data_IF_549797704097
#
_entry.id   IF_549797704097
#
_cell.length_a   1.000
_cell.length_b   1.000
_cell.length_c   1.000
_cell.angle_alpha   90.00
_cell.angle_beta   90.00
_cell.angle_gamma   90.00
#
_symmetry.space_group_name_H-M   'P 1'
#
loop_
_entity.id
_entity.type
_entity.pdbx_description
1 polymer ?
#
# COMPACT_ATOMS: atom_id res chain seq x y z
N UNK A 1 7.85 -15.31 -5.78
CA UNK A 1 6.86 -14.34 -5.22
C UNK A 1 5.79 -14.86 -5.00
N UNK A 2 5.07 -14.03 -4.01
CA UNK A 2 4.07 -14.58 -2.56
C UNK A 2 2.53 -13.91 -3.56
N UNK A 3 1.54 -14.88 -3.27
CA UNK A 3 0.40 -14.62 -4.18
C UNK A 3 0.23 -12.97 -3.74
N UNK A 4 0.40 -12.33 -2.87
CA UNK A 4 -0.34 -11.01 -2.33
C UNK A 4 0.60 -10.02 -3.73
N UNK A 5 1.83 -10.11 -4.11
CA UNK A 5 2.57 -9.70 -4.90
C UNK A 5 2.02 -9.48 -6.37
N UNK A 6 1.76 -10.65 -6.31
CA UNK A 6 1.01 -11.38 -7.74
C UNK A 6 -0.70 -10.32 -7.85
N UNK A 7 -1.18 -10.42 -6.88
CA UNK A 7 -2.42 -10.36 -7.09
C UNK A 7 -2.62 -8.90 -7.57
N UNK A 8 -1.60 -8.17 -6.27
CA UNK A 8 -1.60 -6.50 -6.33
C UNK A 8 -1.10 -5.75 -7.23
N UNK A 9 -0.12 -6.61 -8.45
CA UNK A 9 0.34 -6.25 -9.46
C UNK A 9 -0.86 -6.38 -10.98
N UNK A 10 -1.21 -7.32 -10.74
CA UNK A 10 -2.16 -8.10 -11.65
C UNK A 10 -3.55 -6.88 -11.28
N UNK A 11 -3.57 -6.46 -9.84
CA UNK A 11 -5.08 -5.74 -9.74
C UNK A 11 -4.70 -4.16 -10.16
N UNK A 12 -3.64 -3.81 -9.98
CA UNK A 12 -2.93 -2.58 -9.90
C UNK A 12 -1.66 -2.04 -10.39
N UNK A 13 -1.64 -2.27 -11.98
CA UNK A 13 -0.74 -1.92 -12.97
C UNK A 13 -0.05 -0.92 -12.88
N UNK A 14 -0.37 0.52 -12.20
CA UNK A 14 -0.19 1.53 -12.52
C UNK A 14 0.63 1.71 -10.68
N UNK A 15 0.35 1.07 -10.01
CA UNK A 15 1.24 1.41 -8.41
C UNK A 15 3.30 1.37 -8.94
N UNK A 16 3.68 1.99 -8.41
CA UNK A 16 5.42 1.94 -8.51
C UNK A 16 5.73 1.26 -7.85
N UNK A 17 7.40 0.57 -7.67
CA UNK A 17 7.95 -0.46 -7.02
C UNK A 17 8.04 -0.45 -5.51
N UNK A 18 8.15 1.56 -5.36
CA UNK A 18 7.82 1.75 -3.92
C UNK A 18 6.42 2.04 -3.41
N UNK A 19 5.51 2.18 -4.25
CA UNK A 19 3.97 1.90 -3.75
C UNK A 19 3.76 0.25 -3.23
N UNK A 20 4.43 -0.57 -3.99
CA UNK A 20 4.54 -1.67 -3.59
C UNK A 20 4.75 -2.22 -2.30
N UNK A 21 5.74 -1.46 -2.24
CA UNK A 21 6.32 -1.95 -1.22
C UNK A 21 5.74 -1.48 0.09
N UNK A 22 5.21 -0.24 -0.20
CA UNK A 22 4.46 0.18 1.23
C UNK A 22 3.36 0.05 1.60
N UNK A 23 2.56 -0.77 0.38
CA UNK A 23 1.92 -1.24 0.57
C UNK A 23 1.95 -3.08 1.33
N UNK A 24 2.74 -3.46 0.97
CA UNK A 24 3.97 -4.59 1.79
C UNK A 24 3.61 -4.19 3.18
N UNK A 25 4.37 -3.35 3.44
CA UNK A 25 4.09 -2.68 5.28
C UNK A 25 2.74 -2.70 5.32
N UNK A 26 2.05 -2.02 5.07
CA UNK A 26 0.51 -1.67 5.51
C UNK A 26 0.00 -2.40 5.63
N UNK A 27 -0.12 -4.11 4.87
CA UNK A 27 -0.83 -5.28 5.41
C UNK A 27 -0.37 -5.76 6.35
N UNK A 28 1.22 -5.55 6.90
CA UNK A 28 1.67 -5.94 8.12
C UNK A 28 1.47 -5.22 8.94
N UNK A 29 0.55 -4.49 9.10
CA UNK A 29 0.43 -3.31 10.04
C UNK A 29 1.69 -2.43 10.79
N UNK A 30 2.52 -1.99 9.41
CA UNK A 30 3.24 -0.94 10.04
C UNK A 30 2.68 0.55 9.71
N UNK A 31 3.25 1.63 10.70
CA UNK A 31 2.79 2.84 10.70
C UNK A 31 3.05 3.83 9.90
N UNK A 32 2.54 4.49 9.20
CA UNK A 32 3.72 5.38 8.38
C UNK A 32 4.33 6.12 8.73
N UNK A 33 5.09 6.16 10.18
CA UNK A 33 6.84 6.71 10.68
C UNK A 33 7.39 5.30 10.44
N UNK A 34 6.74 4.41 10.81
CA UNK A 34 7.64 3.33 10.63
C UNK A 34 7.96 2.70 9.18
N UNK A 35 6.96 2.86 8.33
CA UNK A 35 7.74 2.75 7.10
C UNK A 35 8.27 3.78 6.19
N UNK A 36 8.23 5.23 7.01
CA UNK A 36 9.14 6.40 6.47
C UNK A 36 10.73 6.49 6.87
N UNK A 37 10.99 5.10 8.09
CA UNK A 37 12.33 4.98 8.66
C UNK A 37 13.04 3.59 7.99
N UNK A 38 11.81 2.77 7.70
CA UNK A 38 12.17 1.42 6.84
C UNK A 38 12.99 1.97 5.05
N UNK A 39 12.01 3.08 4.75
CA UNK A 39 12.21 3.23 3.21
C UNK A 39 13.24 4.28 3.17
N UNK A 40 13.73 5.30 4.23
CA UNK A 40 14.32 6.68 4.04
C UNK A 40 13.90 7.34 3.70
N UNK A 41 12.70 7.78 4.00
CA UNK A 41 11.42 8.44 3.14
C UNK A 41 10.58 9.00 4.00
N UNK A 42 10.42 10.51 3.85
CA UNK A 42 9.88 10.99 4.61
C UNK A 42 8.50 10.99 5.19
N UNK A 43 7.86 11.34 6.41
CA UNK A 43 6.14 10.87 6.61
C UNK A 43 5.34 11.56 5.30
N UNK A 44 5.62 12.40 4.77
CA UNK A 44 4.23 13.17 4.21
C UNK A 44 4.60 12.32 2.74
N UNK A 45 5.88 11.86 2.13
CA UNK A 45 5.61 10.88 1.03
C UNK A 45 5.34 9.90 1.07
N UNK A 46 5.17 8.74 2.29
CA UNK A 46 4.85 7.72 3.04
C UNK A 46 2.85 7.96 2.97
N UNK A 47 2.35 8.88 3.19
CA UNK A 47 0.97 9.19 3.25
C UNK A 47 0.85 9.91 1.84
N UNK A 48 1.63 10.47 0.90
CA UNK A 48 1.18 10.42 -0.38
C UNK A 48 1.20 8.94 -1.04
N UNK A 49 1.97 7.96 -1.14
CA UNK A 49 1.90 6.54 -1.54
C UNK A 49 0.72 5.98 -0.89
N UNK A 50 0.16 5.97 0.21
CA UNK A 50 -0.81 5.47 0.64
C UNK A 50 -2.33 6.25 0.04
N UNK A 51 -2.16 7.41 0.22
CA UNK A 51 -3.59 8.39 -0.91
C UNK A 51 -3.18 7.26 -2.14
N UNK A 52 -2.39 7.16 -3.11
CA UNK A 52 -2.08 6.53 -4.49
C UNK A 52 -2.92 5.32 -4.59
N UNK A 53 -1.76 4.52 -3.65
CA UNK A 53 -2.56 3.14 -3.67
C UNK A 53 -4.12 3.48 -3.41
N UNK A 54 -4.45 3.82 -2.22
CA UNK A 54 -6.16 3.79 -2.22
C UNK A 54 -7.13 4.41 -3.38
N UNK A 55 -6.53 4.97 -4.18
CA UNK A 55 -7.04 6.04 -5.17
C UNK A 55 -6.75 4.68 -6.27
N UNK A 56 -5.79 3.98 -6.64
CA UNK A 56 -5.53 2.84 -7.69
C UNK A 56 -6.45 1.27 -7.25
N UNK A 57 -6.67 1.55 -5.94
CA UNK A 57 -7.63 0.11 -4.97
C UNK A 57 -9.26 0.93 -5.41
N UNK A 58 -9.53 2.10 -5.81
CA UNK A 58 -10.90 2.95 -5.69
C UNK A 58 -11.55 2.84 -4.18
N UNK A 59 -10.24 2.95 -3.49
CA UNK A 59 -10.65 3.26 -1.95
C UNK A 59 -11.32 4.64 -1.52
N UNK A 60 -11.26 5.53 -2.68
CA UNK A 60 -11.07 6.77 -2.50
C UNK A 60 -12.09 7.06 -1.25
N UNK A 61 -13.70 6.85 -1.67
CA UNK A 61 -14.80 7.30 -1.11
C UNK A 61 -15.24 6.23 0.11
N UNK A 62 -14.61 4.89 0.14
CA UNK A 62 -14.95 3.90 0.98
C UNK A 62 -14.71 4.28 2.45
N UNK A 63 -15.42 3.41 3.28
CA UNK A 63 -14.62 3.68 4.49
C UNK A 63 -13.95 2.16 5.22
N UNK A 64 -13.57 1.55 4.08
CA UNK A 64 -12.97 0.03 4.51
C UNK A 64 -11.62 0.51 4.53
N UNK A 65 -11.23 -0.02 5.63
CA UNK A 65 -9.17 -0.09 6.38
C UNK A 65 -8.43 -0.22 4.76
N UNK A 66 -7.66 0.34 4.47
CA UNK A 66 -6.77 -0.50 3.26
C UNK A 66 -5.83 -1.33 4.07
N UNK A 67 -5.59 -1.43 5.05
CA UNK A 67 -4.68 -2.90 5.70
C UNK A 67 -5.66 -4.20 5.25
N UNK A 68 -6.92 -3.79 5.73
CA UNK A 68 -8.20 -4.81 5.94
C UNK A 68 -8.52 -5.36 4.23
N UNK A 69 -8.20 -3.81 2.84
CA UNK A 69 -8.33 -4.76 1.92
C UNK A 69 -7.33 -5.45 1.48
N UNK A 70 -5.78 -4.94 1.47
CA UNK A 70 -5.10 -5.74 0.94
C UNK A 70 -4.89 -6.93 1.78
N UNK A 71 -4.87 -7.24 2.63
CA UNK A 71 -5.31 -8.34 3.19
C UNK A 71 -6.25 -9.78 2.29
N UNK A 72 -7.24 -9.03 2.00
CA UNK A 72 -8.30 -9.54 0.92
C UNK A 72 -7.33 -10.62 -0.10
N UNK A 73 -5.99 -9.84 -0.52
CA UNK A 73 -5.55 -10.14 -2.05
C UNK A 73 -4.71 -10.95 -1.63
N UNK A 74 -4.55 -11.89 -0.58
CA UNK A 74 -3.80 -12.91 -0.58
C UNK A 74 -4.48 -14.30 -1.18
#
# INVERSE_FOLDING_TARGET
>A
MSSFYRNLSASLLSLSPAEIQVANFIKHGKSTKDIAVALSLSPETVKNHRQNIRKNMGLKNKKMNLRTHLLTLE
#
